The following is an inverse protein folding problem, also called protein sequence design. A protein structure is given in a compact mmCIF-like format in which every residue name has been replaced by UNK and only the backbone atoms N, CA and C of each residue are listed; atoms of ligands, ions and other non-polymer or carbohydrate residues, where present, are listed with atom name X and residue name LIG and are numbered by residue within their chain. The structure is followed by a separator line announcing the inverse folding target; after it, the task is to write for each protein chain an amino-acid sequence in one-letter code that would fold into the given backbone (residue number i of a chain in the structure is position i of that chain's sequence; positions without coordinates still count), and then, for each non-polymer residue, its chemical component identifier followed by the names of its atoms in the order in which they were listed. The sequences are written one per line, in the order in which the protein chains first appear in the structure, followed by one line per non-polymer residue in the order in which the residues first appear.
data_IF_945662803105
#
_entry.id   IF_945662803105
#
_cell.length_a   1.000
_cell.length_b   1.000
_cell.length_c   1.000
_cell.angle_alpha   90.00
_cell.angle_beta   90.00
_cell.angle_gamma   90.00
#
_symmetry.space_group_name_H-M   'P 1'
#
loop_
_entity.id
_entity.type
_entity.pdbx_description
1 polymer ?
#
# COMPACT_ATOMS: atom_id res chain seq x y z
N UNK A 1 4.78 2.58 10.24
CA UNK A 1 4.06 2.83 11.65
C UNK A 1 4.90 3.08 12.82
N UNK A 2 5.90 2.67 12.98
CA UNK A 2 6.95 3.46 14.11
C UNK A 2 6.93 4.72 14.17
N UNK A 3 7.62 4.90 12.53
CA UNK A 3 7.37 6.57 12.69
C UNK A 3 6.19 7.58 12.74
N UNK A 4 5.28 7.14 12.64
CA UNK A 4 4.12 8.10 12.31
C UNK A 4 3.11 7.39 13.02
N UNK A 5 2.92 6.33 13.94
CA UNK A 5 2.01 5.96 14.79
C UNK A 5 2.43 6.74 16.74
N UNK A 6 1.68 6.52 17.37
CA UNK A 6 1.70 7.22 18.88
C UNK A 6 0.65 7.08 19.68
N UNK A 7 0.95 6.40 21.03
CA UNK A 7 -0.14 6.67 22.07
C UNK A 7 -0.39 7.56 22.23
N UNK A 8 -2.10 8.08 21.99
CA UNK A 8 -3.09 8.84 22.87
C UNK A 8 -3.85 8.41 23.56
N UNK A 9 -4.92 9.43 24.57
CA UNK A 9 -5.51 8.79 25.32
C UNK A 9 -6.72 8.62 24.97
N UNK A 10 -6.65 8.45 23.32
CA UNK A 10 -8.19 7.86 22.65
C UNK A 10 -7.78 6.58 22.13
N UNK A 11 -6.49 6.35 21.61
CA UNK A 11 -5.97 5.19 20.58
C UNK A 11 -4.43 4.81 21.48
N UNK A 12 -4.31 4.06 21.53
CA UNK A 12 -2.80 3.30 21.71
C UNK A 12 -1.81 3.27 20.37
N UNK A 13 -2.36 3.60 19.33
CA UNK A 13 -1.83 3.04 18.27
C UNK A 13 -2.69 4.23 16.87
N UNK A 14 -2.13 5.87 17.53
CA UNK A 14 -2.95 6.67 16.80
C UNK A 14 -1.84 6.81 15.54
N UNK A 15 -2.58 6.82 14.30
CA UNK A 15 -2.04 7.41 13.28
C UNK A 15 -1.45 9.03 13.14
N UNK A 16 -0.34 9.85 13.72
CA UNK A 16 -0.51 11.09 13.41
C UNK A 16 -0.30 11.86 12.03
N UNK A 17 -0.47 11.19 11.12
CA UNK A 17 -0.69 11.37 9.71
C UNK A 17 -1.68 10.65 8.60
N UNK A 18 -2.17 11.07 7.32
CA UNK A 18 -2.78 10.64 6.40
C UNK A 18 -2.17 9.94 5.68
N UNK A 19 -2.88 8.85 5.25
CA UNK A 19 -2.14 7.83 4.47
C UNK A 19 -2.83 7.90 2.92
N UNK A 20 -2.54 8.17 1.72
CA UNK A 20 -3.11 7.42 1.01
C UNK A 20 -2.52 6.04 0.00
N UNK A 21 -2.97 5.23 -0.06
CA UNK A 21 -2.10 3.64 -0.58
C UNK A 21 -2.85 3.37 -1.90
N UNK A 22 -2.27 4.15 -3.08
CA UNK A 22 -2.36 3.82 -4.87
C UNK A 22 -2.29 1.46 -5.15
N UNK A 23 -2.87 0.96 -5.01
CA UNK A 23 -2.33 -0.19 -4.95
C UNK A 23 -2.17 -0.43 -6.84
N UNK A 24 -1.81 -0.83 -7.78
CA UNK A 24 -2.09 -1.36 -8.99
C UNK A 24 -2.27 -2.40 -9.12
N UNK A 25 -2.86 -2.62 -10.39
CA UNK A 25 -3.22 -3.65 -11.21
C UNK A 25 -2.24 -4.26 -12.76
N UNK A 26 -1.93 -5.14 -13.10
CA UNK A 26 -1.75 -5.43 -13.91
C UNK A 26 -2.84 -5.74 -14.71
N UNK A 27 -3.56 -5.41 -15.88
CA UNK A 27 -4.11 -6.15 -17.04
C UNK A 27 -3.75 -7.63 -17.41
N UNK A 28 -4.68 -8.92 -17.24
CA UNK A 28 -3.81 -9.71 -17.64
C UNK A 28 -3.59 -10.40 -18.97
N UNK A 29 -3.53 -9.07 -20.06
CA UNK A 29 -3.47 -8.78 -21.34
C UNK A 29 -1.92 -8.12 -22.00
N UNK A 30 -1.45 -7.76 -20.79
CA UNK A 30 -0.07 -6.90 -20.61
C UNK A 30 1.26 -7.61 -20.87
N UNK A 31 1.56 -8.66 -19.99
CA UNK A 31 2.37 -9.02 -19.85
C UNK A 31 3.30 -10.11 -21.04
N UNK A 32 3.40 -10.00 -22.23
CA UNK A 32 4.05 -10.50 -23.23
C UNK A 32 5.14 -9.97 -23.22
N UNK A 33 6.35 -10.12 -22.29
CA UNK A 33 7.70 -9.79 -22.48
C UNK A 33 9.05 -10.41 -21.08
N UNK A 34 9.30 -11.21 -20.54
CA UNK A 34 9.66 -12.51 -21.19
C UNK A 34 10.26 -13.35 -20.46
N UNK A 35 10.01 -14.53 -20.36
CA UNK A 35 11.19 -15.62 -20.57
C UNK A 35 10.48 -16.33 -21.08
N UNK A 36 11.48 -16.64 -21.87
CA UNK A 36 10.79 -17.75 -23.13
C UNK A 36 11.04 -19.48 -22.94
N UNK A 37 9.38 -19.92 -22.97
CA UNK A 37 9.70 -21.33 -23.99
C UNK A 37 8.74 -21.93 -24.10
N UNK A 38 7.92 -22.15 -24.98
CA UNK A 38 7.01 -23.08 -25.48
C UNK A 38 5.73 -23.10 -25.22
N UNK A 39 5.02 -22.99 -26.41
CA UNK A 39 3.41 -24.08 -26.76
C UNK A 39 2.37 -23.25 -26.05
N UNK A 40 1.39 -23.00 -26.95
CA UNK A 40 0.21 -23.72 -27.98
C UNK A 40 -0.55 -23.12 -28.94
N UNK A 41 -0.86 -22.89 -29.97
CA UNK A 41 -1.77 -23.02 -30.91
C UNK A 41 -3.38 -22.78 -30.13
N UNK A 42 -4.27 -22.32 -29.88
CA UNK A 42 -5.61 -23.05 -29.55
C UNK A 42 -6.61 -21.44 -30.40
N UNK A 43 -7.20 -21.73 -31.58
CA UNK A 43 -8.45 -21.21 -31.87
C UNK A 43 -9.24 -21.74 -30.74
N UNK A 44 -10.27 -20.48 -30.38
CA UNK A 44 -11.40 -20.25 -29.68
C UNK A 44 -12.24 -19.27 -29.05
N UNK A 45 -13.54 -19.10 -29.82
CA UNK A 45 -14.26 -17.82 -29.54
C UNK A 45 -14.96 -18.93 -27.91
N UNK A 46 -14.53 -18.56 -26.98
CA UNK A 46 -15.20 -18.69 -25.51
C UNK A 46 -15.30 -17.41 -24.62
N UNK A 47 -16.38 -17.24 -23.95
CA UNK A 47 -16.78 -16.10 -23.02
C UNK A 47 -15.68 -16.23 -22.35
N UNK A 48 -14.60 -14.85 -22.31
CA UNK A 48 -13.39 -14.86 -21.99
C UNK A 48 -13.24 -14.57 -20.35
N UNK A 49 -12.94 -15.99 -20.10
CA UNK A 49 -12.50 -15.96 -18.38
C UNK A 49 -11.18 -14.80 -18.41
N UNK A 50 -11.43 -13.78 -18.25
CA UNK A 50 -10.56 -12.34 -18.13
C UNK A 50 -9.41 -13.14 -16.39
N UNK A 51 -8.20 -13.30 -17.13
CA UNK A 51 -7.59 -13.85 -15.99
C UNK A 51 -7.72 -12.65 -14.74
N UNK A 52 -7.61 -13.44 -13.91
CA UNK A 52 -7.20 -11.89 -12.90
C UNK A 52 -6.56 -11.26 -12.75
N UNK A 53 -7.04 -9.69 -12.66
CA UNK A 53 -5.79 -8.97 -12.66
C UNK A 53 -5.02 -9.11 -11.49
N UNK A 54 -3.49 -9.25 -11.56
CA UNK A 54 -2.56 -9.50 -10.90
C UNK A 54 -2.08 -7.78 -9.88
N UNK A 55 -1.56 -7.82 -8.64
CA UNK A 55 -1.23 -6.56 -7.86
C UNK A 55 0.23 -7.01 -8.65
N UNK A 56 0.21 -5.22 -9.17
CA UNK A 56 1.91 -5.26 -10.10
C UNK A 56 2.57 -4.16 -9.25
N UNK A 57 2.03 -3.71 -8.07
CA UNK A 57 2.72 -2.49 -7.87
C UNK A 57 1.66 -1.66 -6.53
N UNK A 58 2.35 -0.62 -5.82
CA UNK A 58 2.02 -0.11 -4.91
C UNK A 58 2.48 1.55 -4.76
N UNK A 59 1.73 2.94 -4.59
CA UNK A 59 2.26 3.88 -4.46
C UNK A 59 1.86 4.29 -3.24
N UNK A 60 2.70 4.98 -2.23
CA UNK A 60 2.17 5.38 -0.68
C UNK A 60 2.24 6.99 -0.93
N UNK A 61 1.66 7.88 -0.44
CA UNK A 61 1.18 9.41 -0.13
C UNK A 61 1.00 9.58 0.89
N UNK A 62 2.34 10.29 1.68
CA UNK A 62 1.54 10.82 3.44
C UNK A 62 1.50 11.87 3.21
N UNK A 63 0.33 12.37 4.35
CA UNK A 63 -0.10 13.65 4.38
C UNK A 63 -0.11 14.58 5.78
N UNK A 64 0.07 15.70 5.68
CA UNK A 64 0.03 16.43 7.23
C UNK A 64 0.35 15.66 8.34
N UNK A 65 1.70 15.10 8.11
CA UNK A 65 2.70 14.61 9.83
C UNK A 65 2.32 15.65 10.88
N UNK A 66 2.49 14.98 12.05
CA UNK A 66 2.85 15.91 13.37
C UNK A 66 3.43 16.16 13.86
N UNK A 67 4.30 17.01 13.20
CA UNK A 67 5.72 17.49 13.66
C UNK A 67 5.81 17.92 14.70
N UNK A 68 5.03 18.92 15.33
CA UNK A 68 5.19 18.95 16.86
C UNK A 68 5.50 18.14 17.64
N UNK A 69 4.92 17.06 17.70
CA UNK A 69 5.14 15.96 18.56
C UNK A 69 6.70 15.63 18.81
N UNK A 70 7.78 15.69 17.88
CA UNK A 70 8.92 15.12 17.86
C UNK A 70 9.57 15.94 18.60
N UNK A 71 9.44 17.30 19.46
CA UNK A 71 9.69 18.09 20.20
C UNK A 71 8.85 17.73 21.55
N UNK A 72 7.72 17.22 21.46
CA UNK A 72 7.07 16.97 22.99
C UNK A 72 5.36 16.38 22.37
N UNK A 73 4.62 16.10 23.50
CA UNK A 73 3.54 15.36 23.40
C UNK A 73 2.61 16.05 24.72
N UNK A 74 1.39 16.04 24.49
CA UNK A 74 0.58 16.26 25.54
C UNK A 74 0.48 15.43 26.87
N UNK A 75 0.43 16.06 28.17
CA UNK A 75 0.30 15.36 29.27
C UNK A 75 -0.54 13.52 29.18
N UNK A 76 0.05 12.69 29.38
CA UNK A 76 -0.56 11.43 28.95
C UNK A 76 -0.13 11.02 27.85
N UNK A 77 0.09 11.70 26.99
CA UNK A 77 0.31 10.98 25.65
C UNK A 77 1.93 10.30 25.75
N UNK A 78 1.98 9.18 24.18
CA UNK A 78 3.41 9.05 24.29
C UNK A 78 3.75 10.00 22.81
N UNK A 79 5.10 9.99 22.59
CA UNK A 79 5.67 10.12 21.72
C UNK A 79 5.96 9.11 20.82
N UNK A 80 6.45 9.08 18.97
CA UNK A 80 6.13 8.86 17.90
C UNK A 80 6.86 7.03 18.70
N UNK A 81 6.45 5.91 18.16
CA UNK A 81 6.76 4.53 18.95
C UNK A 81 8.40 4.10 18.45
N UNK A 82 8.86 4.58 18.10
CA UNK A 82 10.15 4.45 17.53
C UNK A 82 10.88 5.41 18.75
N UNK A 83 11.08 6.28 19.64
CA UNK A 83 11.24 6.66 20.61
C UNK A 83 10.82 5.99 21.89
#
# INVERSE_FOLDING_TARGET
EAFGNASTGRNSNSSRFGKLIEVHYSSASASASASSSAASSATAASSAATAPSRICGARIVDFLLERTRVTGAAAGEGNFHIL
#
